data_IF_088635658393
#
_entry.id   IF_088635658393
#
_cell.length_a   1.000
_cell.length_b   1.000
_cell.length_c   1.000
_cell.angle_alpha   90.00
_cell.angle_beta   90.00
_cell.angle_gamma   90.00
#
_symmetry.space_group_name_H-M   'P 1'
#
loop_
_entity.id
_entity.type
_entity.pdbx_description
1 polymer ?
#
# COMPACT_ATOMS: atom_id res chain seq x y z
N UNK A 1 -9.08 4.53 -10.80
CA UNK A 1 -8.23 3.92 -9.49
C UNK A 1 -7.05 4.88 -9.36
N UNK A 2 -6.74 5.04 -7.97
CA UNK A 2 -5.43 5.95 -7.80
C UNK A 2 -4.14 5.48 -7.68
N UNK A 3 -3.81 4.78 -8.27
CA UNK A 3 -2.49 4.14 -8.45
C UNK A 3 -0.83 4.42 -9.28
N UNK A 4 -1.70 5.35 -10.21
CA UNK A 4 -0.53 5.91 -11.10
C UNK A 4 0.12 4.78 -11.98
N UNK A 5 -0.05 3.62 -11.90
CA UNK A 5 0.34 2.42 -12.44
C UNK A 5 -0.21 1.48 -13.46
N UNK A 6 0.05 0.41 -14.30
CA UNK A 6 -0.80 -0.63 -14.96
C UNK A 6 -1.66 -1.21 -13.93
N UNK A 7 -2.93 -1.97 -14.38
CA UNK A 7 -3.65 -3.06 -13.51
C UNK A 7 -2.50 -4.33 -13.59
N UNK A 8 -1.91 -4.64 -14.50
CA UNK A 8 -0.35 -6.08 -14.33
C UNK A 8 0.28 -5.70 -13.38
N UNK A 9 0.82 -4.50 -13.44
CA UNK A 9 1.56 -4.09 -12.70
C UNK A 9 1.55 -4.12 -10.98
N UNK A 10 0.13 -3.70 -10.80
CA UNK A 10 -0.92 -3.82 -9.35
C UNK A 10 -0.91 -5.07 -9.32
N UNK A 11 -1.12 -6.17 -10.09
CA UNK A 11 -1.90 -7.50 -9.59
C UNK A 11 -0.48 -8.20 -9.54
N UNK A 12 0.58 -8.03 -10.47
CA UNK A 12 1.98 -8.48 -10.41
C UNK A 12 2.30 -8.34 -8.54
N UNK A 13 2.19 -7.01 -8.25
CA UNK A 13 2.87 -6.83 -6.70
C UNK A 13 1.91 -7.50 -5.72
N UNK A 14 0.35 -7.49 -5.52
CA UNK A 14 -0.27 -7.69 -4.55
C UNK A 14 -0.39 -9.52 -5.15
N UNK A 15 0.12 -10.20 -5.77
CA UNK A 15 0.61 -11.35 -5.91
C UNK A 15 1.95 -11.76 -5.30
N UNK A 16 3.02 -10.94 -5.24
CA UNK A 16 4.22 -11.05 -4.74
C UNK A 16 3.74 -10.98 -2.78
N UNK A 17 3.07 -10.11 -2.53
CA UNK A 17 2.53 -9.35 -1.03
C UNK A 17 1.95 -10.72 -1.00
N UNK A 18 0.95 -11.10 -1.35
CA UNK A 18 0.24 -12.54 -0.68
C UNK A 18 1.18 -13.59 -0.57
N UNK A 19 1.71 -13.94 -1.42
CA UNK A 19 3.05 -15.51 -1.33
C UNK A 19 3.71 -14.81 -0.08
N UNK A 20 4.52 -14.11 0.41
CA UNK A 20 4.73 -13.51 1.10
C UNK A 20 3.84 -13.41 2.80
N UNK A 21 2.68 -13.71 2.61
CA UNK A 21 2.03 -13.59 4.03
C UNK A 21 1.92 -12.21 4.18
N UNK A 22 1.89 -11.70 4.11
CA UNK A 22 1.90 -9.82 3.84
C UNK A 22 0.02 -9.65 4.16
N UNK A 23 -0.56 -9.90 2.59
CA UNK A 23 -1.59 -10.02 2.58
C UNK A 23 -2.61 -10.95 2.53
N UNK A 24 -3.93 -10.81 2.76
CA UNK A 24 -4.89 -11.88 2.44
C UNK A 24 -5.91 -10.79 1.76
N UNK A 25 -6.43 -12.26 0.89
CA UNK A 25 -7.50 -12.16 -0.08
C UNK A 25 -8.90 -12.47 0.08
N UNK A 26 -10.01 -12.25 -0.40
CA UNK A 26 -10.69 -12.84 -0.50
C UNK A 26 -11.95 -12.30 -1.93
N UNK A 27 -12.56 -13.23 -2.29
CA UNK A 27 -13.23 -13.36 -3.75
C UNK A 27 -14.31 -12.99 -3.22
N UNK A 28 -15.20 -12.14 -3.90
CA UNK A 28 -16.55 -11.96 -4.26
C UNK A 28 -16.91 -11.41 -5.50
N UNK A 29 -17.86 -12.33 -5.75
CA UNK A 29 -17.97 -12.65 -7.70
C UNK A 29 -17.21 -12.68 -8.07
N UNK A 30 -17.16 -11.36 -9.59
CA UNK A 30 -15.69 -10.99 -10.04
C UNK A 30 -14.74 -10.02 -9.46
N UNK A 31 -15.07 -9.97 -7.86
CA UNK A 31 -13.58 -8.81 -7.63
C UNK A 31 -12.87 -9.63 -6.34
N UNK A 32 -11.62 -9.18 -6.91
CA UNK A 32 -10.44 -9.70 -5.28
C UNK A 32 -10.50 -8.45 -4.32
N UNK A 33 -10.55 -8.32 -3.11
CA UNK A 33 -10.46 -7.87 -2.36
C UNK A 33 -9.11 -8.13 -1.56
N UNK A 34 -8.19 -7.13 -0.63
CA UNK A 34 -6.91 -7.32 -0.35
C UNK A 34 -6.95 -6.82 1.03
N UNK A 35 -6.26 -7.23 2.11
CA UNK A 35 -6.29 -6.80 3.30
C UNK A 35 -4.67 -7.38 3.80
N UNK A 36 -4.15 -6.29 5.01
CA UNK A 36 -3.15 -6.34 5.15
C UNK A 36 -3.50 -7.60 6.24
N UNK A 37 -2.46 -8.18 6.70
CA UNK A 37 -2.72 -9.85 7.26
C UNK A 37 -2.29 -9.42 8.78
N UNK A 38 -1.16 -8.76 8.85
CA UNK A 38 -0.90 -8.59 10.53
C UNK A 38 -1.04 -6.96 11.11
N UNK A 39 -2.29 -6.69 11.82
CA UNK A 39 -2.07 -5.70 12.75
C UNK A 39 -0.73 -4.65 13.07
N UNK A 40 0.19 -5.22 13.57
CA UNK A 40 1.23 -4.65 13.81
C UNK A 40 1.95 -4.27 12.26
N UNK A 41 1.77 -4.71 11.72
CA UNK A 41 2.30 -4.19 10.14
C UNK A 41 0.91 -2.66 9.92
N UNK A 42 -0.07 -3.03 10.34
CA UNK A 42 -1.26 -1.97 9.93
C UNK A 42 -0.75 -0.99 10.45
N UNK A 43 -0.30 -0.98 12.00
CA UNK A 43 -0.13 0.17 13.33
C UNK A 43 1.37 1.03 12.65
N UNK A 44 2.06 -0.09 12.08
CA UNK A 44 3.18 0.64 11.26
C UNK A 44 3.30 1.47 10.06
N UNK A 45 2.16 1.21 9.36
CA UNK A 45 1.93 1.99 8.39
C UNK A 45 1.23 3.65 8.67
N UNK A 46 0.17 3.40 9.15
CA UNK A 46 -0.52 4.24 10.10
C UNK A 46 0.36 4.80 10.75
N UNK A 47 1.70 4.30 11.37
CA UNK A 47 2.36 5.42 11.92
C UNK A 47 3.37 6.25 10.65
N UNK A 48 3.56 5.77 9.78
CA UNK A 48 4.25 6.06 8.39
C UNK A 48 3.63 7.19 7.82
N UNK A 49 2.11 6.74 7.93
CA UNK A 49 1.30 7.96 7.35
C UNK A 49 0.94 9.20 7.91
N UNK A 50 0.73 9.19 9.26
CA UNK A 50 0.61 10.41 10.30
C UNK A 50 1.92 11.06 9.75
N UNK A 51 3.36 10.50 10.37
CA UNK A 51 4.13 10.82 9.88
C UNK A 51 4.71 11.87 8.40
N UNK A 52 4.65 11.14 7.73
CA UNK A 52 5.07 11.09 6.19
C UNK A 52 4.09 12.06 5.14
N UNK A 53 2.71 11.93 5.64
CA UNK A 53 1.37 12.61 4.87
C UNK A 53 1.27 14.04 4.75
N UNK A 54 1.60 14.45 6.66
CA UNK A 54 1.74 16.14 6.26
C UNK A 54 3.08 16.74 6.37
N UNK A 55 4.11 15.71 6.03
CA UNK A 55 5.00 16.24 5.06
C UNK A 55 5.00 15.52 3.80
N UNK A 56 4.52 16.81 3.32
CA UNK A 56 4.26 16.92 1.26
C UNK A 56 5.73 16.87 1.03
N UNK A 57 6.42 15.75 0.74
CA UNK A 57 7.92 15.90 0.29
C UNK A 57 8.61 16.61 -1.05
N UNK A 58 7.72 18.20 -0.89
CA UNK A 58 7.37 18.73 -2.12
C UNK A 58 7.83 20.19 -1.43
N UNK A 59 8.44 20.59 -0.09
CA UNK A 59 9.53 20.84 -0.05
C UNK A 59 10.33 21.10 -0.99
N UNK A 60 10.68 21.66 -1.56
CA UNK A 60 12.16 22.04 -2.54
C UNK A 60 12.88 22.53 -1.36
N UNK A 61 14.07 21.76 -1.75
CA UNK A 61 15.09 21.77 -0.45
C UNK A 61 15.83 23.56 -1.36
N UNK A 62 15.04 24.52 -0.35
CA UNK A 62 15.79 25.86 -0.12
C UNK A 62 16.77 25.30 1.16
N UNK A 63 17.79 24.55 0.93
CA UNK A 63 19.13 24.57 1.26
C UNK A 63 19.45 27.01 1.01
N UNK A 64 19.47 27.39 2.66
CA UNK A 64 20.43 28.04 2.87
C UNK A 64 21.51 26.97 3.27
#
# INVERSE_FOLDING_TARGET
>A
EKTGTSQSNISQHLEQLRNKNILTSRKEANRIYYRIRNDQLLELIGTMRNVLCPTNLDDRYSGE
#
